data_IF_486392824842
#
_entry.id   IF_486392824842
#
_cell.length_a   1.000
_cell.length_b   1.000
_cell.length_c   1.000
_cell.angle_alpha   90.00
_cell.angle_beta   90.00
_cell.angle_gamma   90.00
#
_symmetry.space_group_name_H-M   'P 1'
#
loop_
_entity.id
_entity.type
_entity.pdbx_description
1 polymer ?
#
# COMPACT_ATOMS: atom_id res chain seq x y z
N UNK A 1 34.39 5.63 -11.67
CA UNK A 1 32.89 5.63 -11.72
C UNK A 1 32.02 4.49 -10.78
N UNK A 2 32.61 3.05 -11.81
CA UNK A 2 31.75 1.80 -11.62
C UNK A 2 32.48 1.33 -10.01
N UNK A 3 33.60 1.91 -9.61
CA UNK A 3 33.93 1.96 -8.07
C UNK A 3 33.44 2.39 -7.32
N UNK A 4 32.93 3.36 -7.56
CA UNK A 4 32.08 4.40 -6.65
C UNK A 4 30.71 4.28 -6.39
N UNK A 5 30.21 3.26 -7.44
CA UNK A 5 28.72 2.29 -7.32
C UNK A 5 28.67 1.42 -6.66
N UNK A 6 29.59 0.51 -6.84
CA UNK A 6 30.23 -0.45 -6.18
C UNK A 6 30.15 -0.77 -5.02
N UNK A 7 30.89 0.57 -4.50
CA UNK A 7 30.92 0.44 -3.04
C UNK A 7 29.81 1.09 -2.51
N UNK A 8 28.39 1.45 -3.13
CA UNK A 8 27.39 2.10 -2.82
C UNK A 8 26.31 0.60 -2.68
N UNK A 9 26.40 -0.94 -3.54
CA UNK A 9 26.36 -2.05 -3.26
C UNK A 9 26.78 -2.62 -2.86
N UNK A 10 28.13 -2.52 -2.29
CA UNK A 10 29.09 -3.52 -1.65
C UNK A 10 28.41 -4.12 -0.33
N UNK A 11 27.50 -3.82 0.36
CA UNK A 11 26.98 -4.26 1.52
C UNK A 11 26.27 -5.23 1.59
N UNK A 12 26.10 -6.52 0.64
CA UNK A 12 25.74 -7.38 0.76
C UNK A 12 26.52 -8.46 1.42
N UNK A 13 27.37 -8.75 2.23
CA UNK A 13 28.02 -10.00 2.60
C UNK A 13 27.49 -10.47 2.68
N UNK A 14 26.86 -11.87 1.90
CA UNK A 14 25.75 -12.87 2.03
C UNK A 14 26.08 -14.17 3.36
N UNK A 15 27.05 -13.89 4.10
CA UNK A 15 27.98 -15.13 4.87
C UNK A 15 27.25 -15.38 6.05
N UNK A 16 27.33 -13.76 6.74
CA UNK A 16 27.08 -13.58 7.95
C UNK A 16 25.48 -14.02 8.22
N UNK A 17 25.49 -13.75 9.74
CA UNK A 17 24.00 -13.97 10.65
C UNK A 17 23.30 -12.68 10.54
N UNK A 18 21.52 -12.80 10.38
CA UNK A 18 21.16 -12.00 10.97
C UNK A 18 20.90 -10.64 11.90
N UNK A 19 21.76 -10.59 11.91
CA UNK A 19 22.41 -9.24 12.69
C UNK A 19 22.10 -7.98 12.79
N UNK A 20 20.56 -7.79 12.27
CA UNK A 20 20.14 -6.73 11.99
C UNK A 20 20.49 -5.22 12.81
N UNK A 21 20.89 -5.49 13.98
CA UNK A 21 20.88 -4.48 14.96
C UNK A 21 22.61 -3.75 14.58
N UNK A 22 23.45 -4.70 13.89
CA UNK A 22 24.47 -4.32 13.70
C UNK A 22 24.47 -3.68 11.93
N UNK A 23 23.43 -3.94 11.01
CA UNK A 23 23.50 -3.49 9.79
C UNK A 23 22.62 -2.16 9.55
N UNK A 24 22.03 -1.96 10.35
CA UNK A 24 20.86 -0.87 10.11
C UNK A 24 20.96 0.34 11.27
N UNK A 25 20.76 1.73 10.96
CA UNK A 25 21.17 2.70 11.83
C UNK A 25 20.32 2.97 12.78
N UNK A 26 20.83 2.68 14.35
CA UNK A 26 19.83 3.04 15.39
C UNK A 26 18.21 2.91 15.42
N UNK A 27 17.91 1.54 15.24
CA UNK A 27 17.02 0.96 15.09
C UNK A 27 15.96 1.36 16.13
N UNK A 28 16.24 2.01 17.39
CA UNK A 28 15.70 1.85 18.56
C UNK A 28 15.29 3.51 18.47
N UNK A 29 15.67 4.18 17.93
CA UNK A 29 15.24 5.95 17.44
C UNK A 29 14.41 6.00 16.44
N UNK A 30 13.93 5.25 15.45
CA UNK A 30 13.57 5.03 13.97
C UNK A 30 11.96 4.70 14.54
N UNK A 31 11.10 5.90 14.52
CA UNK A 31 9.19 5.70 14.56
C UNK A 31 9.03 5.62 13.40
N UNK A 32 8.38 4.44 13.88
CA UNK A 32 7.14 3.53 12.73
C UNK A 32 6.07 4.27 12.46
N UNK A 33 5.58 5.12 11.52
CA UNK A 33 4.54 5.90 11.34
C UNK A 33 3.90 6.28 9.54
N UNK A 34 2.91 5.73 9.27
CA UNK A 34 2.20 5.55 8.16
C UNK A 34 1.94 7.21 7.72
N UNK A 35 2.47 7.75 6.70
CA UNK A 35 2.63 8.98 6.35
C UNK A 35 1.66 8.66 4.64
N UNK A 36 1.17 10.10 4.25
CA UNK A 36 1.11 9.90 3.01
C UNK A 36 1.63 10.86 1.84
N UNK A 37 2.21 10.99 1.11
CA UNK A 37 2.67 12.01 -0.21
C UNK A 37 1.77 11.86 -1.74
N UNK A 38 1.31 12.58 -2.37
CA UNK A 38 0.72 12.76 -3.00
C UNK A 38 1.51 12.01 -4.13
N UNK A 39 0.75 11.19 -5.27
CA UNK A 39 1.62 10.61 -5.99
C UNK A 39 2.01 11.53 -7.62
N UNK A 40 2.27 12.75 -7.70
CA UNK A 40 2.60 13.69 -7.91
C UNK A 40 4.33 13.72 -7.45
N UNK A 41 4.35 13.53 -6.45
CA UNK A 41 4.92 14.06 -5.59
C UNK A 41 6.16 12.57 -6.03
N UNK A 42 5.74 11.47 -5.72
CA UNK A 42 6.14 10.41 -5.55
C UNK A 42 6.73 9.71 -6.98
N UNK A 43 6.13 10.27 -7.92
CA UNK A 43 6.54 9.77 -9.55
C UNK A 43 7.02 10.75 -9.89
N UNK A 44 7.46 11.77 -8.92
CA UNK A 44 8.40 13.41 -9.44
C UNK A 44 9.32 13.02 -10.52
N UNK A 45 10.14 13.26 -11.46
CA UNK A 45 11.14 13.22 -12.36
C UNK A 45 12.33 13.50 -11.17
N UNK A 46 12.12 14.01 -10.67
CA UNK A 46 13.57 14.85 -9.29
C UNK A 46 14.10 13.50 -9.07
N UNK A 47 15.61 13.88 -9.39
CA UNK A 47 16.56 12.53 -8.32
C UNK A 47 16.61 12.80 -7.21
N UNK A 48 16.94 12.22 -5.92
CA UNK A 48 16.99 12.15 -4.76
C UNK A 48 18.53 11.10 -4.31
N UNK A 49 19.30 11.85 -4.12
CA UNK A 49 20.16 10.38 -3.30
C UNK A 49 19.18 9.84 -2.09
N UNK A 50 20.26 8.69 -1.66
CA UNK A 50 19.69 8.52 -0.31
C UNK A 50 20.02 9.50 0.91
N UNK A 51 20.41 10.01 1.31
CA UNK A 51 20.16 10.83 2.65
C UNK A 51 19.27 12.20 2.40
N UNK A 52 19.11 12.59 0.99
CA UNK A 52 18.18 13.81 0.49
C UNK A 52 16.62 13.03 0.65
N UNK A 53 15.94 11.31 0.25
CA UNK A 53 14.85 11.39 0.31
C UNK A 53 15.04 11.08 1.73
N UNK A 54 16.02 10.50 2.68
CA UNK A 54 15.37 10.09 3.85
C UNK A 54 15.02 11.62 4.68
N UNK A 55 15.85 13.06 4.57
CA UNK A 55 15.56 14.08 4.99
C UNK A 55 14.06 14.54 4.79
N UNK A 56 13.41 14.00 3.25
CA UNK A 56 12.30 14.15 2.70
C UNK A 56 11.30 13.20 4.02
N UNK A 57 11.49 12.35 3.87
CA UNK A 57 10.70 11.31 5.06
C UNK A 57 11.02 12.03 6.38
N UNK A 58 11.81 12.11 7.18
CA UNK A 58 11.90 12.96 7.93
C UNK A 58 11.01 14.21 8.26
N UNK A 59 11.67 14.64 7.34
CA UNK A 59 10.52 16.26 7.57
C UNK A 59 9.00 15.95 6.79
N UNK A 60 8.39 15.20 6.55
CA UNK A 60 7.32 14.54 6.41
C UNK A 60 6.46 13.90 7.71
N UNK A 61 7.50 13.45 8.57
CA UNK A 61 7.17 12.85 9.97
C UNK A 61 6.55 14.66 10.74
N UNK A 62 8.07 14.87 10.80
CA UNK A 62 7.92 16.27 11.35
C UNK A 62 6.95 17.14 11.29
N UNK A 63 6.00 17.15 10.00
CA UNK A 63 5.35 18.10 9.18
C UNK A 63 3.81 16.95 9.74
N UNK A 64 4.07 16.06 9.95
CA UNK A 64 2.59 15.42 10.66
C UNK A 64 2.64 15.61 11.79
N UNK A 65 3.45 15.36 12.73
CA UNK A 65 3.37 15.63 14.08
C UNK A 65 3.07 17.39 14.51
N UNK A 66 3.77 18.20 13.48
CA UNK A 66 3.16 19.64 14.04
C UNK A 66 1.30 19.76 13.34
N UNK A 67 1.24 19.23 12.30
CA UNK A 67 -0.02 19.46 12.16
C UNK A 67 -1.20 18.86 13.19
N UNK A 68 -0.80 17.99 13.28
CA UNK A 68 -1.50 17.25 14.58
C UNK A 68 -1.52 17.94 15.97
N UNK A 69 -0.55 18.91 16.07
CA UNK A 69 -0.30 19.22 17.55
C UNK A 69 -0.79 20.57 17.08
N UNK A 70 -0.42 21.70 16.86
CA UNK A 70 -0.74 22.70 16.08
C UNK A 70 -1.64 23.50 15.61
N UNK A 71 -2.98 22.47 15.10
CA UNK A 71 -3.92 22.86 14.21
C UNK A 71 -3.96 23.79 12.95
N UNK A 72 -2.81 23.03 12.15
CA UNK A 72 -2.01 23.52 11.12
C UNK A 72 -3.06 23.37 9.73
N UNK A 73 -4.10 23.14 10.21
CA UNK A 73 -5.46 23.23 8.85
C UNK A 73 -5.69 24.21 8.44
N UNK A 74 -4.78 25.75 8.48
CA UNK A 74 -4.84 27.06 8.57
C UNK A 74 -3.85 27.12 7.71
N UNK A 75 -3.94 27.66 5.37
CA UNK A 75 -2.79 27.52 5.48
C UNK A 75 -1.83 28.98 5.64
N UNK A 76 -2.16 29.86 6.29
CA UNK A 76 -1.90 30.84 7.00
C UNK A 76 -0.40 30.30 7.88
N UNK A 77 -0.68 29.24 8.49
CA UNK A 77 0.40 28.96 9.59
C UNK A 77 1.42 28.20 8.45
N UNK A 78 1.09 27.75 7.67
CA UNK A 78 2.45 26.94 6.70
C UNK A 78 3.83 28.22 6.35
N UNK A 79 3.43 29.58 6.17
CA UNK A 79 4.40 30.56 5.79
C UNK A 79 5.71 30.25 6.88
N UNK A 80 5.30 29.83 8.51
CA UNK A 80 6.23 29.86 9.20
C UNK A 80 6.36 28.41 9.78
N UNK A 81 6.47 27.49 8.64
CA UNK A 81 7.07 25.94 9.04
C UNK A 81 8.34 25.73 9.41
N UNK A 82 9.10 26.64 10.29
CA UNK A 82 10.60 26.10 10.33
C UNK A 82 10.74 25.06 11.61
N UNK A 83 11.60 24.19 10.98
CA UNK A 83 12.08 23.06 12.02
C UNK A 83 13.50 23.44 12.21
N UNK A 84 13.82 23.29 13.45
CA UNK A 84 14.84 23.50 14.36
C UNK A 84 15.68 22.33 14.63
N UNK A 85 16.28 21.40 13.49
CA UNK A 85 16.88 20.77 13.84
C UNK A 85 18.98 20.51 14.37
N UNK A 86 18.49 19.75 15.12
CA UNK A 86 19.66 19.75 15.78
C UNK A 86 20.66 18.25 15.04
N UNK A 87 22.18 18.34 15.35
CA UNK A 87 22.98 17.62 15.45
C UNK A 87 22.68 15.55 14.88
N UNK A 88 21.77 15.21 16.21
CA UNK A 88 21.13 14.26 16.54
C UNK A 88 20.43 14.14 15.39
N UNK A 89 19.45 15.20 14.80
CA UNK A 89 18.01 14.92 13.56
C UNK A 89 19.22 14.69 12.71
N UNK A 90 20.36 15.17 12.71
CA UNK A 90 20.93 15.07 11.31
C UNK A 90 21.57 13.66 11.43
N UNK A 91 21.95 13.31 12.51
CA UNK A 91 22.26 11.80 13.01
C UNK A 91 20.87 10.89 12.67
N UNK A 92 19.93 10.90 12.80
CA UNK A 92 18.87 10.22 12.61
C UNK A 92 18.84 9.96 10.99
N UNK A 93 19.44 11.05 10.62
CA UNK A 93 18.89 10.82 8.79
C UNK A 93 19.77 10.75 7.97
N UNK A 94 20.87 10.98 8.63
CA UNK A 94 22.23 10.20 7.58
C UNK A 94 22.81 9.53 8.28
N UNK A 95 23.12 8.73 9.42
CA UNK A 95 23.56 7.90 10.43
C UNK A 95 24.31 8.97 11.43
N UNK A 96 25.18 8.83 12.65
CA UNK A 96 25.45 9.67 13.46
C UNK A 96 27.00 9.98 13.35
N UNK A 97 28.05 9.17 12.07
CA UNK A 97 29.04 9.23 11.60
C UNK A 97 29.36 10.31 10.58
N UNK A 98 27.53 10.84 10.25
CA UNK A 98 27.48 11.15 8.60
C UNK A 98 27.04 13.09 8.94
N UNK A 99 26.62 13.32 10.22
CA UNK A 99 26.03 14.77 9.81
C UNK A 99 26.96 15.65 9.01
N UNK A 100 28.24 16.01 8.76
CA UNK A 100 28.55 16.85 7.61
C UNK A 100 27.68 16.15 6.22
N UNK A 101 27.66 15.23 5.95
CA UNK A 101 26.94 14.69 4.87
C UNK A 101 25.49 15.03 4.79
N UNK A 102 24.55 15.17 5.88
CA UNK A 102 23.19 15.16 5.81
C UNK A 102 22.80 16.89 6.15
N UNK A 103 24.08 17.36 6.44
CA UNK A 103 23.96 18.73 6.43
C UNK A 103 24.40 19.61 4.68
N UNK A 104 25.09 18.75 4.21
CA UNK A 104 25.55 18.88 2.51
C UNK A 104 24.30 18.26 1.84
N UNK A 105 23.47 17.47 2.79
CA UNK A 105 22.11 16.87 1.39
C UNK A 105 21.12 18.04 1.92
N UNK A 106 21.01 18.47 2.83
CA UNK A 106 19.38 19.64 3.37
C UNK A 106 20.09 20.77 2.58
N UNK A 107 21.32 20.87 2.21
CA UNK A 107 22.10 22.46 0.99
C UNK A 107 21.53 21.82 -0.25
N UNK A 108 21.47 20.61 -0.48
CA UNK A 108 21.15 20.25 -2.39
C UNK A 108 19.84 20.50 -2.03
N UNK A 109 19.17 19.77 -1.07
CA UNK A 109 17.33 20.19 -1.39
C UNK A 109 17.16 20.99 -1.56
N UNK A 110 17.74 22.26 -0.79
CA UNK A 110 17.07 23.46 -1.11
C UNK A 110 17.16 24.39 -2.62
N UNK A 111 18.19 23.32 -3.16
CA UNK A 111 18.26 23.66 -4.88
C UNK A 111 17.62 22.85 -5.93
N UNK A 112 16.78 22.13 -5.53
CA UNK A 112 15.71 21.10 -6.29
C UNK A 112 14.07 21.94 -6.11
N UNK A 113 13.88 21.86 -7.29
CA UNK A 113 12.55 22.23 -7.96
C UNK A 113 11.77 21.18 -8.26
N UNK A 114 10.31 20.72 -7.68
CA UNK A 114 9.91 19.91 -7.81
C UNK A 114 8.37 20.54 -8.89
N UNK A 115 8.45 19.60 -10.35
CA UNK A 115 7.21 20.01 -11.30
C UNK A 115 5.89 19.60 -10.46
N UNK A 116 5.28 20.42 -10.40
CA UNK A 116 3.84 20.08 -9.75
C UNK A 116 2.57 20.75 -10.48
N UNK A 117 1.49 19.90 -10.88
CA UNK A 117 0.71 20.27 -11.63
C UNK A 117 -0.91 20.24 -10.82
N UNK A 118 -1.95 21.54 -10.87
CA UNK A 118 -3.03 21.53 -9.99
C UNK A 118 -4.03 21.99 -10.65
N UNK A 119 -5.36 22.28 -11.06
CA UNK A 119 -6.16 22.73 -11.18
C UNK A 119 -6.53 24.29 -10.23
N UNK A 120 -6.81 25.42 -10.93
CA UNK A 120 -7.42 26.47 -10.34
C UNK A 120 -8.28 26.29 -10.00
N UNK A 121 -9.71 27.32 -9.67
CA UNK A 121 -10.81 27.46 -9.17
C UNK A 121 -12.12 27.49 -10.24
N UNK A 122 -11.10 28.12 -11.91
CA UNK A 122 -11.67 27.85 -12.96
C UNK A 122 -11.81 26.68 -13.63
N UNK A 123 -11.21 25.47 -12.70
CA UNK A 123 -10.99 24.21 -13.47
C UNK A 123 -9.89 24.12 -15.02
N UNK A 124 -8.73 25.32 -14.91
CA UNK A 124 -7.81 25.67 -15.41
C UNK A 124 -6.48 24.38 -15.00
N UNK A 125 -5.72 24.02 -16.18
CA UNK A 125 -4.70 23.17 -15.72
C UNK A 125 -3.68 24.17 -15.69
N UNK A 126 -2.58 24.34 -14.18
CA UNK A 126 -1.45 25.16 -13.95
C UNK A 126 -0.60 23.98 -13.50
N UNK A 127 0.86 24.42 -14.13
CA UNK A 127 2.08 23.64 -14.57
C UNK A 127 2.30 25.05 -13.45
N UNK A 128 3.43 24.40 -12.21
CA UNK A 128 4.57 25.16 -11.41
C UNK A 128 5.59 24.52 -10.92
N UNK A 129 6.67 24.83 -10.74
CA UNK A 129 7.62 24.25 -9.75
C UNK A 129 7.65 24.61 -8.55
N UNK A 130 7.74 24.06 -7.14
CA UNK A 130 7.91 24.06 -6.01
C UNK A 130 8.94 23.57 -5.43
N UNK A 131 9.18 24.41 -4.37
CA UNK A 131 9.89 23.17 -3.32
C UNK A 131 9.86 22.75 -2.73
N UNK A 132 10.62 21.78 -1.78
CA UNK A 132 10.36 20.81 -0.22
C UNK A 132 10.67 22.10 0.64
N UNK A 133 12.32 22.26 0.40
CA UNK A 133 12.84 23.26 1.42
C UNK A 133 13.41 24.25 0.43
N UNK A 134 12.71 25.61 0.95
CA UNK A 134 12.68 27.31 0.11
C UNK A 134 13.70 27.93 1.05
N UNK A 135 13.96 27.52 2.06
CA UNK A 135 15.37 28.61 3.16
C UNK A 135 15.82 27.22 4.06
N UNK A 136 17.01 27.73 4.33
CA UNK A 136 18.22 26.45 4.90
C UNK A 136 18.86 27.69 5.68
N UNK A 137 19.18 27.47 6.51
CA UNK A 137 20.33 28.24 7.84
C UNK A 137 20.57 27.43 8.78
N UNK A 138 22.10 27.39 8.97
CA UNK A 138 23.06 26.87 10.30
C UNK A 138 23.27 28.28 11.31
N UNK A 139 23.09 28.30 12.52
CA UNK A 139 23.60 29.01 13.50
C UNK A 139 24.69 28.68 13.95
N UNK A 140 25.58 29.12 13.64
CA UNK A 140 27.00 28.75 14.62
C UNK A 140 27.06 29.21 16.11
N UNK A 141 26.71 30.14 16.13
CA UNK A 141 26.26 30.16 18.07
C UNK A 141 25.15 28.88 19.08
N UNK A 142 24.33 28.89 18.10
CA UNK A 142 23.45 27.92 18.75
C UNK A 142 23.65 26.28 18.66
N UNK A 143 24.21 26.47 17.22
CA UNK A 143 24.28 24.28 16.58
C UNK A 143 23.02 24.26 16.17
N UNK A 144 22.18 25.17 15.42
CA UNK A 144 20.97 24.78 15.03
C UNK A 144 20.87 24.63 13.51
N UNK A 145 20.24 24.07 13.14
CA UNK A 145 19.69 23.78 11.48
C UNK A 145 18.18 23.88 11.53
N UNK A 146 17.95 25.78 10.78
CA UNK A 146 17.27 26.35 10.46
C UNK A 146 16.20 25.72 9.24
N UNK A 147 15.13 24.77 9.02
CA UNK A 147 14.84 24.59 7.70
C UNK A 147 13.19 24.68 7.46
N UNK A 148 13.55 25.84 6.41
CA UNK A 148 11.38 26.18 6.30
C UNK A 148 11.34 25.17 5.33
N UNK A 149 9.96 24.49 4.92
CA UNK A 149 9.08 23.90 4.27
C UNK A 149 8.24 24.55 3.71
N UNK A 150 8.79 24.73 2.11
CA UNK A 150 7.48 25.36 1.39
C UNK A 150 5.98 24.94 1.96
N UNK A 151 5.07 26.66 1.79
CA UNK A 151 4.12 26.06 2.24
C UNK A 151 3.11 25.03 0.40
N UNK A 152 3.71 25.82 -0.33
CA UNK A 152 3.28 24.89 -1.81
C UNK A 152 3.52 23.71 -1.71
N UNK A 153 3.78 22.94 -1.12
CA UNK A 153 4.23 21.48 -0.95
C UNK A 153 3.36 20.87 0.06
N UNK A 154 2.79 21.92 0.73
CA UNK A 154 1.62 20.97 1.81
C UNK A 154 0.68 20.36 1.57
N UNK A 155 -0.05 21.26 0.22
CA UNK A 155 -1.63 20.67 -0.40
C UNK A 155 -1.17 18.90 -1.12
N UNK A 156 0.79 18.59 -0.57
CA UNK A 156 0.64 17.51 -1.72
C UNK A 156 0.98 16.30 -0.34
N UNK A 157 1.40 17.08 0.57
CA UNK A 157 1.80 15.88 2.10
C UNK A 157 0.46 15.72 2.55
N UNK A 158 -0.68 16.62 3.39
CA UNK A 158 -1.07 16.59 4.20
C UNK A 158 -2.86 17.06 3.34
N UNK A 159 -3.17 17.57 2.73
CA UNK A 159 -4.76 17.70 2.72
C UNK A 159 -4.74 16.86 0.74
N UNK A 160 -4.94 15.38 0.77
CA UNK A 160 -4.67 14.83 -0.36
C UNK A 160 -6.14 13.69 0.16
N UNK A 161 -7.15 13.39 -0.76
CA UNK A 161 -8.16 12.65 -0.74
C UNK A 161 -7.74 11.75 -1.77
N UNK A 162 -6.91 11.67 -2.82
CA UNK A 162 -7.18 11.14 -4.02
C UNK A 162 -5.76 10.67 -4.31
N UNK A 163 -5.10 9.67 -5.02
CA UNK A 163 -3.86 9.67 -5.51
C UNK A 163 -2.91 9.75 -5.04
N UNK A 164 -3.06 9.50 -3.60
CA UNK A 164 -1.66 9.10 -3.04
C UNK A 164 -1.05 7.91 -2.84
N UNK A 165 0.33 7.99 -2.28
CA UNK A 165 0.66 6.59 -2.13
C UNK A 165 0.91 6.94 -0.17
N UNK A 166 0.28 5.65 0.36
CA UNK A 166 0.81 5.63 1.75
C UNK A 166 1.98 4.93 2.45
N UNK A 167 3.07 5.08 2.85
CA UNK A 167 4.09 4.22 3.56
C UNK A 167 4.41 4.52 4.47
N UNK A 168 5.03 3.69 5.63
CA UNK A 168 5.57 3.52 6.45
C UNK A 168 7.21 4.29 6.76
N UNK A 169 7.69 5.32 7.36
CA UNK A 169 8.68 6.34 7.28
C UNK A 169 9.56 5.24 8.05
N UNK A 170 9.72 5.11 8.92
CA UNK A 170 10.51 3.76 9.77
C UNK A 170 10.99 2.72 8.85
N UNK A 171 10.39 2.47 8.32
CA UNK A 171 10.82 1.12 6.98
C UNK A 171 11.66 1.86 5.62
N UNK A 172 11.30 3.11 5.24
CA UNK A 172 11.84 3.97 4.76
C UNK A 172 13.06 4.50 4.76
N UNK A 173 13.44 4.79 6.43
CA UNK A 173 14.16 5.76 6.46
C UNK A 173 15.78 4.92 6.69
N UNK A 174 15.03 3.26 6.89
CA UNK A 174 15.92 1.90 7.57
C UNK A 174 16.64 1.40 5.73
N UNK A 175 16.06 1.75 4.54
CA UNK A 175 16.92 1.17 3.68
C UNK A 175 17.89 1.73 3.01
N UNK A 176 19.04 1.02 2.55
CA UNK A 176 20.21 1.76 2.45
C UNK A 176 20.85 1.96 1.08
N UNK A 177 19.62 1.58 -0.05
CA UNK A 177 20.03 2.66 -1.35
C UNK A 177 18.82 3.27 -1.66
N UNK A 178 18.76 4.55 -2.80
CA UNK A 178 18.26 5.29 -3.47
C UNK A 178 17.16 4.23 -4.20
N UNK A 179 17.70 3.08 -4.86
CA UNK A 179 17.07 2.15 -5.13
C UNK A 179 15.96 1.61 -4.96
N UNK A 180 16.01 1.08 -3.12
CA UNK A 180 15.51 0.40 -2.30
C UNK A 180 14.26 0.91 -2.05
N UNK A 181 14.54 2.66 -1.83
CA UNK A 181 14.13 3.24 -1.35
C UNK A 181 12.54 3.61 -2.48
N UNK A 182 12.64 4.14 -3.58
CA UNK A 182 12.68 3.98 -4.48
C UNK A 182 11.74 2.92 -4.98
N UNK A 183 11.67 1.79 -5.04
CA UNK A 183 11.11 0.58 -5.31
C UNK A 183 9.93 0.29 -4.26
N UNK A 184 10.61 0.80 -2.84
CA UNK A 184 9.55 0.59 -1.60
C UNK A 184 8.17 1.78 -1.54
N UNK A 185 8.64 2.66 -2.80
CA UNK A 185 7.85 3.62 -2.83
C UNK A 185 6.62 3.08 -3.98
N UNK A 186 7.37 2.87 -4.95
CA UNK A 186 6.65 1.93 -6.40
C UNK A 186 5.86 0.60 -5.58
N UNK A 187 6.23 -0.35 -5.03
CA UNK A 187 5.33 -0.85 -3.94
C UNK A 187 4.28 -0.50 -3.36
N UNK A 188 4.59 0.61 -2.31
CA UNK A 188 3.82 1.07 -1.51
C UNK A 188 2.11 1.85 -2.42
N UNK A 189 2.68 2.44 -3.51
CA UNK A 189 1.62 2.90 -3.73
C UNK A 189 0.44 1.67 -4.53
N UNK A 190 0.79 0.53 -4.95
CA UNK A 190 0.06 -0.62 -5.70
C UNK A 190 -0.29 -1.69 -4.58
N UNK A 191 0.23 -1.61 -3.19
CA UNK A 191 0.01 -2.67 -2.66
C UNK A 191 -1.14 -3.01 -1.63
N UNK A 192 -2.29 -2.14 -2.05
CA UNK A 192 -3.54 -2.18 -1.63
C UNK A 192 -4.33 -3.05 -2.31
N UNK A 193 -5.38 -2.95 -2.36
CA UNK A 193 -6.32 -3.64 -3.37
C UNK A 193 -6.56 -3.32 -4.80
N UNK A 194 -5.28 -2.95 -5.45
CA UNK A 194 -4.92 -2.54 -7.26
C UNK A 194 -5.04 -3.39 -7.73
N UNK A 195 -5.93 -3.28 -8.83
CA UNK A 195 -5.24 -4.14 -9.83
C UNK A 195 -5.16 -3.66 -11.14
N UNK A 196 -4.12 -4.16 -11.59
CA UNK A 196 -3.61 -3.09 -13.25
C UNK A 196 -5.16 -3.91 -14.22
N UNK A 197 -5.77 -2.90 -14.88
CA UNK A 197 -6.10 -3.13 -15.56
C UNK A 197 -5.95 -3.18 -17.23
N UNK A 198 -5.83 -4.39 -18.02
CA UNK A 198 -5.63 -4.13 -19.04
C UNK A 198 -6.81 -4.67 -20.10
N UNK A 199 -7.49 -4.37 -21.19
CA UNK A 199 -8.34 -4.69 -21.91
C UNK A 199 -7.97 -5.45 -22.90
N UNK A 200 -6.55 -5.90 -23.64
CA UNK A 200 -6.44 -7.08 -24.01
C UNK A 200 -6.24 -7.91 -23.56
N UNK A 201 -5.72 -8.20 -22.27
CA UNK A 201 -5.45 -9.42 -21.74
C UNK A 201 -7.12 -9.70 -21.04
N UNK A 202 -8.18 -8.82 -20.60
CA UNK A 202 -9.08 -9.32 -20.33
C UNK A 202 -10.02 -9.79 -21.29
N UNK A 203 -9.39 -9.54 -22.98
CA UNK A 203 -9.89 -9.78 -24.05
C UNK A 203 -9.77 -11.24 -24.28
N UNK A 204 -9.06 -11.80 -23.39
CA UNK A 204 -7.84 -13.26 -23.84
C UNK A 204 -8.80 -13.74 -22.66
N UNK A 205 -9.71 -13.55 -21.78
CA UNK A 205 -9.89 -13.98 -20.61
C UNK A 205 -9.18 -14.16 -19.61
N UNK A 206 -8.26 -13.33 -19.73
CA UNK A 206 -7.64 -13.35 -18.11
C UNK A 206 -7.36 -11.85 -17.83
N UNK A 207 -7.19 -11.53 -16.58
CA UNK A 207 -6.78 -10.14 -15.83
C UNK A 207 -5.81 -10.36 -15.01
N UNK A 208 -4.99 -9.19 -14.97
CA UNK A 208 -3.66 -9.71 -13.56
C UNK A 208 -4.40 -9.56 -12.41
N UNK A 209 -3.36 -10.88 -11.59
CA UNK A 209 -3.88 -10.66 -10.19
C UNK A 209 -3.96 -9.35 -8.86
N UNK A 210 -4.54 -9.32 -8.15
CA UNK A 210 -4.26 -7.87 -7.64
C UNK A 210 -2.77 -7.72 -6.79
N UNK A 211 -2.25 -6.62 -6.75
CA UNK A 211 -0.86 -6.73 -6.23
C UNK A 211 -0.04 -6.79 -7.28
N UNK A 212 -0.36 -6.88 -8.39
CA UNK A 212 0.49 -7.35 -9.53
C UNK A 212 0.69 -6.39 -10.05
N UNK A 213 2.08 -5.84 -10.45
CA UNK A 213 2.16 -4.43 -11.62
C UNK A 213 3.32 -4.95 -12.62
N UNK A 214 2.59 -5.26 -13.87
CA UNK A 214 3.30 -5.19 -15.38
C UNK A 214 4.27 -3.54 -15.68
N UNK A 215 4.81 -3.59 -15.82
CA UNK A 215 5.93 -2.18 -16.10
C UNK A 215 7.12 -2.58 -17.48
N UNK A 216 6.71 -1.84 -18.38
CA UNK A 216 7.68 -1.75 -19.71
C UNK A 216 9.13 -1.08 -18.78
N UNK A 217 10.18 -1.44 -19.94
CA UNK A 217 11.06 -1.42 -19.42
C UNK A 217 11.32 -0.45 -19.40
N UNK A 218 11.12 0.17 -20.66
CA UNK A 218 10.88 2.30 -20.63
C UNK A 218 10.10 3.28 -19.58
N UNK A 219 9.61 2.26 -19.04
CA UNK A 219 8.99 2.91 -18.13
C UNK A 219 10.05 2.96 -16.51
N UNK A 220 9.87 1.60 -16.51
CA UNK A 220 11.14 1.07 -15.23
C UNK A 220 11.85 2.42 -15.42
N UNK A 221 12.54 2.48 -16.02
CA UNK A 221 14.00 3.52 -16.66
C UNK A 221 14.13 4.16 -16.51
N UNK A 222 12.69 5.49 -16.53
CA UNK A 222 12.41 6.52 -16.17
C UNK A 222 12.11 7.09 -14.84
N UNK A 223 11.32 5.45 -14.44
CA UNK A 223 10.84 4.97 -12.72
C UNK A 223 11.79 6.12 -11.92
N UNK A 224 12.86 4.90 -12.28
CA UNK A 224 14.23 4.84 -11.73
C UNK A 224 15.31 5.82 -11.75
N UNK A 225 14.67 6.81 -13.27
CA UNK A 225 16.15 7.78 -13.54
C UNK A 225 17.49 7.10 -14.01
N UNK A 226 17.34 5.89 -14.35
CA UNK A 226 18.04 5.20 -15.64
C UNK A 226 18.78 5.66 -16.83
N UNK A 227 17.66 6.79 -17.70
CA UNK A 227 18.31 7.50 -18.55
C UNK A 227 19.39 8.41 -18.86
N UNK A 228 19.52 8.79 -19.94
CA UNK A 228 20.52 9.46 -20.12
C UNK A 228 19.57 11.21 -19.50
N UNK A 229 20.10 12.05 -19.37
CA UNK A 229 19.68 13.32 -19.46
C UNK A 229 20.30 13.99 -20.29
N UNK A 230 19.80 15.23 -20.86
CA UNK A 230 20.51 16.32 -21.33
C UNK A 230 20.03 17.69 -21.35
N UNK A 231 20.80 18.31 -21.30
CA UNK A 231 20.17 19.77 -21.39
C UNK A 231 19.15 20.11 -22.83
N UNK A 232 17.80 20.28 -22.47
CA UNK A 232 17.15 20.54 -23.79
C UNK A 232 17.71 21.58 -24.56
N UNK A 233 18.19 23.06 -24.24
CA UNK A 233 18.62 23.85 -25.49
C UNK A 233 20.09 23.63 -25.86
N UNK A 234 21.00 23.08 -24.86
CA UNK A 234 22.86 22.67 -25.53
C UNK A 234 22.78 21.12 -26.00
N UNK A 235 22.05 20.55 -25.66
CA UNK A 235 22.19 19.01 -25.78
C UNK A 235 23.02 18.31 -24.93
N UNK A 236 24.12 18.91 -24.08
CA UNK A 236 25.01 18.67 -23.21
C UNK A 236 24.49 17.79 -22.55
N UNK A 237 25.25 16.44 -22.03
CA UNK A 237 24.98 15.23 -21.58
C UNK A 237 24.73 16.15 -19.84
N UNK A 238 23.67 16.09 -18.79
CA UNK A 238 23.57 16.13 -17.35
C UNK A 238 24.04 15.08 -16.80
N UNK A 239 23.30 14.13 -17.19
CA UNK A 239 23.03 12.60 -16.13
C UNK A 239 23.84 11.88 -17.40
N UNK A 240 24.65 10.66 -17.41
CA UNK A 240 25.01 9.71 -18.57
C UNK A 240 23.84 8.63 -18.26
N UNK A 241 23.59 7.82 -19.27
CA UNK A 241 22.42 6.39 -18.67
C UNK A 241 23.46 5.50 -17.96
N UNK A 242 22.46 4.97 -16.64
CA UNK A 242 23.16 3.76 -16.49
C UNK A 242 22.63 2.25 -16.18
N UNK A 243 23.09 1.21 -15.93
CA UNK A 243 22.27 -0.04 -16.54
C UNK A 243 21.87 0.22 -17.38
N UNK A 244 22.37 -0.41 -18.33
CA UNK A 244 21.65 -0.04 -19.85
C UNK A 244 21.36 -0.99 -20.20
N UNK A 245 22.01 -2.73 -19.59
CA UNK A 245 21.40 -4.14 -19.96
C UNK A 245 20.75 -4.06 -18.74
N UNK A 246 19.71 -5.15 -18.74
CA UNK A 246 18.44 -5.57 -18.62
C UNK A 246 19.67 -6.75 -17.22
N UNK A 247 20.16 -7.42 -17.59
CA UNK A 247 21.24 -8.34 -16.60
C UNK A 247 21.52 -6.81 -15.37
N UNK A 248 21.82 -5.72 -15.99
CA UNK A 248 22.73 -4.90 -14.99
C UNK A 248 21.64 -4.49 -14.02
N UNK A 249 20.14 -4.15 -14.52
CA UNK A 249 18.93 -3.70 -14.02
C UNK A 249 18.68 -4.86 -12.90
N UNK A 250 18.37 -5.63 -13.49
CA UNK A 250 17.99 -7.30 -12.37
C UNK A 250 19.23 -7.16 -11.65
N UNK A 251 20.18 -7.18 -11.67
CA UNK A 251 21.29 -7.42 -10.60
C UNK A 251 21.58 -6.09 -9.58
N UNK A 252 21.76 -4.99 -10.13
CA UNK A 252 22.04 -3.87 -9.38
C UNK A 252 21.14 -2.99 -8.65
N UNK A 253 19.42 -3.32 -9.32
CA UNK A 253 18.53 -2.96 -8.80
C UNK A 253 17.22 -4.41 -8.24
N UNK A 254 16.86 -4.76 -8.99
CA UNK A 254 15.56 -5.38 -8.89
C UNK A 254 16.05 -6.76 -7.85
N UNK A 255 17.14 -7.47 -8.12
CA UNK A 255 17.53 -8.66 -6.95
C UNK A 255 17.98 -7.81 -5.68
N UNK A 256 18.73 -6.85 -5.83
CA UNK A 256 19.38 -6.24 -4.64
C UNK A 256 18.22 -5.58 -4.11
N UNK A 257 17.27 -4.81 -3.70
CA UNK A 257 16.18 -4.21 -3.69
C UNK A 257 15.24 -5.64 -3.07
N UNK A 258 14.99 -6.31 -4.05
CA UNK A 258 14.32 -7.84 -3.33
C UNK A 258 14.36 -8.01 -2.09
N UNK A 259 16.04 -8.03 -1.81
CA UNK A 259 16.68 -9.00 -1.19
C UNK A 259 16.62 -7.51 0.33
N UNK A 260 17.14 -6.99 -0.23
CA UNK A 260 17.33 -6.13 1.05
C UNK A 260 15.25 -5.35 1.47
N UNK A 261 14.67 -5.72 0.97
CA UNK A 261 13.13 -5.38 1.24
C UNK A 261 12.24 -6.51 2.23
N UNK A 262 12.93 -8.02 1.71
CA UNK A 262 12.65 -8.91 2.03
C UNK A 262 13.17 -9.24 3.22
N UNK A 263 14.53 -8.97 3.87
CA UNK A 263 15.17 -8.60 5.10
C UNK A 263 14.37 -8.14 5.57
N UNK A 264 14.36 -7.05 5.62
CA UNK A 264 13.41 -5.53 6.63
C UNK A 264 11.83 -6.45 6.91
N UNK A 265 11.65 -7.11 5.80
CA UNK A 265 9.93 -7.76 5.72
C UNK A 265 10.16 -8.57 6.79
N UNK A 266 11.34 -9.84 6.75
CA UNK A 266 11.50 -10.90 7.87
C UNK A 266 11.71 -10.11 9.47
N UNK A 267 12.56 -9.48 9.47
CA UNK A 267 13.15 -8.60 10.53
C UNK A 267 11.58 -8.01 11.29
N UNK A 268 10.59 -7.73 10.51
CA UNK A 268 9.20 -6.88 11.33
C UNK A 268 9.71 -5.60 11.18
N UNK A 269 10.17 -5.00 10.21
CA UNK A 269 11.02 -3.51 9.77
C UNK A 269 10.35 -3.32 8.80
N UNK A 270 9.94 -4.09 7.90
CA UNK A 270 9.11 -3.80 6.99
C UNK A 270 7.68 -3.80 7.01
N UNK A 271 6.36 -3.54 6.10
CA UNK A 271 5.10 -4.17 6.14
C UNK A 271 5.07 -4.24 4.90
N UNK A 272 5.78 -4.84 3.85
CA UNK A 272 5.70 -4.94 2.59
C UNK A 272 6.86 -5.44 1.72
N UNK A 273 6.88 -6.42 0.88
CA UNK A 273 8.02 -6.87 0.19
C UNK A 273 7.37 -7.17 -1.36
N UNK A 274 8.34 -7.78 -2.41
CA UNK A 274 8.31 -7.91 -3.70
C UNK A 274 9.02 -9.31 -4.03
N UNK A 275 7.95 -9.80 -4.93
CA UNK A 275 9.06 -10.52 -5.95
C UNK A 275 8.86 -9.81 -7.35
N UNK A 276 10.21 -10.60 -8.43
CA UNK A 276 9.56 -10.21 -9.82
C UNK A 276 9.80 -11.31 -10.85
N UNK A 277 9.39 -10.72 -11.91
CA UNK A 277 9.66 -12.22 -13.16
C UNK A 277 9.70 -10.69 -14.25
N UNK A 278 10.14 -11.43 -15.59
CA UNK A 278 10.54 -11.31 -16.65
C UNK A 278 9.28 -11.40 -17.77
N UNK A 279 8.79 -10.11 -17.95
CA UNK A 279 7.23 -10.78 -19.21
C UNK A 279 8.09 -11.58 -20.10
N UNK A 280 6.97 -12.05 -21.08
CA UNK A 280 6.87 -12.28 -22.59
C UNK A 280 7.86 -11.95 -23.47
N UNK A 281 8.73 -12.75 -24.01
CA UNK A 281 10.30 -12.06 -24.75
C UNK A 281 9.62 -12.00 -26.37
N UNK A 282 9.67 -11.37 -27.00
CA UNK A 282 9.26 -11.52 -28.57
C UNK A 282 10.71 -12.44 -29.04
N UNK A 283 10.60 -13.37 -29.13
CA UNK A 283 10.93 -14.53 -30.06
C UNK A 283 12.67 -15.00 -29.31
N UNK A 284 12.71 -16.10 -29.83
CA UNK A 284 14.25 -16.09 -29.38
C UNK A 284 15.62 -15.72 -29.17
N UNK A 285 15.67 -15.27 -27.78
CA UNK A 285 16.94 -14.07 -27.03
C UNK A 285 15.90 -13.14 -27.58
N UNK A 286 15.16 -13.05 -27.95
CA UNK A 286 14.39 -11.34 -27.50
C UNK A 286 14.75 -10.72 -26.11
N UNK A 287 15.29 -9.21 -26.43
CA UNK A 287 15.23 -8.23 -25.39
C UNK A 287 13.61 -8.52 -23.74
N UNK A 288 14.58 -8.24 -23.04
CA UNK A 288 13.34 -8.08 -21.82
C UNK A 288 12.95 -6.78 -21.83
N UNK A 289 11.61 -6.69 -22.50
CA UNK A 289 10.72 -5.39 -22.79
C UNK A 289 10.22 -5.22 -21.63
N UNK A 290 9.07 -6.11 -20.83
CA UNK A 290 8.83 -5.98 -19.78
C UNK A 290 9.33 -6.70 -18.00
N UNK A 291 8.44 -6.42 -17.29
CA UNK A 291 8.57 -7.32 -16.10
C UNK A 291 7.30 -7.03 -15.50
N UNK A 292 7.36 -8.36 -14.40
CA UNK A 292 5.92 -8.27 -13.61
C UNK A 292 6.48 -8.02 -11.74
N UNK A 293 6.32 -6.86 -11.51
CA UNK A 293 6.22 -6.90 -9.96
C UNK A 293 5.18 -7.30 -8.85
N UNK A 294 5.39 -8.48 -7.74
CA UNK A 294 4.09 -8.97 -7.08
C UNK A 294 4.72 -8.59 -6.05
N UNK A 295 3.66 -7.70 -5.22
CA UNK A 295 3.89 -7.76 -4.21
C UNK A 295 2.87 -7.82 -3.14
N UNK A 296 3.84 -7.93 -2.12
CA UNK A 296 3.01 -8.70 -0.64
C UNK A 296 3.18 -8.14 0.70
N UNK A 297 2.12 -8.23 1.63
CA UNK A 297 2.25 -7.30 2.83
C UNK A 297 2.26 -8.23 3.59
N UNK A 298 1.86 -8.08 4.90
CA UNK A 298 1.20 -8.41 6.31
C UNK A 298 0.00 -8.86 5.93
N UNK A 299 -0.89 -8.30 5.44
CA UNK A 299 -1.99 -8.25 5.40
C UNK A 299 -2.31 -9.62 4.31
N UNK A 300 -1.62 -9.34 3.06
CA UNK A 300 -1.51 -10.23 1.85
C UNK A 300 -0.45 -11.08 1.68
N UNK A 301 -0.12 -11.79 2.61
CA UNK A 301 1.19 -12.36 2.49
C UNK A 301 1.71 -13.54 1.04
N UNK A 302 3.41 -13.98 0.70
CA UNK A 302 3.41 -14.41 -0.50
C UNK A 302 2.63 -16.25 0.35
N UNK A 303 1.73 -16.96 -0.48
CA UNK A 303 1.68 -17.92 0.03
C UNK A 303 2.51 -19.23 0.29
N UNK A 304 2.32 -19.40 1.37
CA UNK A 304 3.96 -20.47 2.17
C UNK A 304 5.20 -19.74 1.97
N UNK A 305 5.29 -18.83 2.64
CA UNK A 305 6.16 -17.81 3.08
C UNK A 305 7.68 -18.73 2.86
N UNK A 306 8.76 -18.81 2.14
CA UNK A 306 9.77 -19.22 2.58
C UNK A 306 11.08 -18.63 1.52
N UNK A 307 11.04 -17.94 0.73
CA UNK A 307 11.68 -16.87 0.36
C UNK A 307 11.20 -16.09 -0.65
N UNK A 308 12.73 -14.99 -1.05
CA UNK A 308 12.31 -14.73 -2.48
C UNK A 308 12.36 -15.37 -3.87
N UNK A 309 11.26 -15.26 -4.87
CA UNK A 309 11.78 -15.85 -5.73
C UNK A 309 12.81 -15.79 -6.81
N UNK A 310 13.99 -16.81 -7.06
CA UNK A 310 14.75 -16.85 -7.75
C UNK A 310 14.48 -17.48 -9.24
N UNK A 311 15.47 -17.38 -10.23
CA UNK A 311 15.71 -17.72 -11.37
C UNK A 311 15.88 -19.41 -11.26
N UNK A 312 14.71 -20.26 -12.08
CA UNK A 312 14.83 -21.75 -12.06
C UNK A 312 13.87 -22.20 -10.77
N UNK A 313 13.09 -21.16 -9.72
CA UNK A 313 11.73 -21.67 -9.02
C UNK A 313 10.74 -21.38 -9.90
N UNK A 314 10.10 -22.45 -9.78
CA UNK A 314 8.12 -22.51 -10.67
C UNK A 314 8.23 -20.87 -10.96
N UNK A 315 7.56 -20.77 -12.45
CA UNK A 315 7.49 -19.32 -13.00
C UNK A 315 6.12 -18.65 -11.77
N UNK A 316 5.91 -17.49 -11.45
CA UNK A 316 5.14 -17.18 -10.95
C UNK A 316 3.94 -17.07 -12.26
N UNK A 317 2.85 -17.21 -11.66
CA UNK A 317 1.14 -16.63 -12.74
C UNK A 317 1.32 -15.17 -12.18
N UNK A 318 1.30 -14.57 -12.99
CA UNK A 318 0.51 -12.51 -12.82
C UNK A 318 -0.85 -12.58 -13.13
N UNK A 319 -1.09 -13.68 -13.59
CA UNK A 319 -2.74 -13.69 -14.31
C UNK A 319 -3.61 -14.62 -13.31
N UNK A 320 -5.05 -14.15 -13.38
CA UNK A 320 -5.84 -15.01 -12.98
C UNK A 320 -7.06 -15.28 -13.94
N UNK A 321 -7.91 -16.37 -14.01
CA UNK A 321 -9.11 -16.57 -15.07
C UNK A 321 -10.35 -15.25 -14.37
N UNK A 322 -10.44 -14.64 -15.78
CA UNK A 322 -11.20 -13.63 -15.40
C UNK A 322 -12.45 -14.53 -15.83
N UNK A 323 -12.76 -14.45 -14.16
CA UNK A 323 -14.19 -14.59 -13.79
C UNK A 323 -14.69 -12.89 -14.49
N UNK A 324 -16.29 -13.10 -15.23
CA UNK A 324 -16.86 -11.86 -15.38
C UNK A 324 -16.96 -11.63 -13.86
N UNK A 325 -16.92 -10.37 -13.49
CA UNK A 325 -17.51 -9.43 -12.29
C UNK A 325 -19.05 -9.93 -12.72
N UNK A 326 -19.45 -10.77 -11.97
CA UNK A 326 -20.86 -10.97 -11.67
C UNK A 326 -21.57 -9.50 -12.21
N UNK A 327 -22.30 -9.14 -13.17
CA UNK A 327 -22.67 -7.63 -13.61
C UNK A 327 -23.58 -7.28 -12.39
N UNK A 328 -22.86 -6.54 -11.49
CA UNK A 328 -23.44 -5.70 -10.58
C UNK A 328 -24.49 -4.92 -11.71
N UNK A 329 -25.35 -5.61 -12.45
CA UNK A 329 -26.07 -5.01 -13.52
C UNK A 329 -27.30 -4.72 -12.35
N UNK A 330 -27.28 -3.41 -11.89
CA UNK A 330 -28.02 -2.72 -10.54
C UNK A 330 -28.16 -3.34 -9.68
N UNK A 331 -27.74 -4.22 -8.70
CA UNK A 331 -28.26 -4.74 -7.50
C UNK A 331 -29.53 -4.33 -7.38
N UNK A 332 -29.87 -3.12 -7.08
CA UNK A 332 -31.16 -2.13 -6.72
C UNK A 332 -32.01 -2.76 -8.02
N UNK A 333 -31.95 -3.15 -9.03
CA UNK A 333 -32.65 -3.52 -10.23
C UNK A 333 -33.23 -4.66 -10.23
N UNK A 334 -32.15 -5.75 -9.64
CA UNK A 334 -32.22 -7.14 -9.45
C UNK A 334 -33.41 -7.49 -8.46
N UNK A 335 -33.17 -6.52 -7.10
CA UNK A 335 -33.54 -6.37 -6.14
C UNK A 335 -35.61 -6.08 -6.45
N UNK A 336 -35.54 -4.93 -7.10
CA UNK A 336 -36.74 -4.96 -7.68
C UNK A 336 -37.61 -5.56 -8.33
N UNK A 337 -36.70 -6.27 -9.72
CA UNK A 337 -37.33 -7.48 -9.82
C UNK A 337 -37.55 -8.81 -9.42
N UNK A 338 -37.13 -8.98 -8.41
CA UNK A 338 -36.87 -10.53 -7.25
C UNK A 338 -38.61 -10.57 -7.03
N UNK A 339 -38.68 -11.34 -6.98
CA UNK A 339 -40.42 -12.06 -6.83
C UNK A 339 -41.05 -11.49 -5.16
N UNK A 340 -39.62 -11.74 -4.28
CA UNK A 340 -40.29 -11.13 -2.97
C UNK A 340 -39.78 -9.55 -2.65
N UNK A 341 -39.90 -8.66 -3.89
CA UNK A 341 -39.96 -7.25 -3.91
C UNK A 341 -41.03 -6.53 -3.33
N UNK A 342 -42.32 -6.89 -3.73
CA UNK A 342 -43.20 -6.49 -3.17
C UNK A 342 -44.11 -7.12 -2.38
N UNK A 343 -43.41 -8.17 -1.97
CA UNK A 343 -44.54 -8.88 -1.28
C UNK A 343 -44.24 -8.20 0.41
N UNK A 344 -44.61 -8.64 0.95
CA UNK A 344 -45.48 -8.25 2.14
C UNK A 344 -44.18 -8.30 3.55
N UNK A 345 -43.95 -7.42 4.12
CA UNK A 345 -42.98 -7.63 5.56
C UNK A 345 -43.03 -8.64 6.30
N UNK A 346 -44.03 -9.47 6.16
CA UNK A 346 -44.05 -11.04 7.05
C UNK A 346 -43.57 -11.93 5.96
N UNK A 347 -44.30 -11.67 4.73
CA UNK A 347 -43.61 -12.86 3.52
C UNK A 347 -42.18 -12.77 3.22
N UNK A 348 -41.50 -11.47 3.16
CA UNK A 348 -40.25 -11.69 2.92
C UNK A 348 -39.61 -11.80 4.90
N UNK A 349 -39.82 -12.47 5.23
CA UNK A 349 -39.54 -12.19 6.70
C UNK A 349 -39.42 -13.73 6.95
N UNK A 350 -40.41 -14.58 6.81
CA UNK A 350 -40.72 -16.09 7.04
C UNK A 350 -39.73 -16.36 5.50
N UNK A 351 -39.91 -16.16 4.14
CA UNK A 351 -39.13 -15.87 2.95
C UNK A 351 -37.45 -15.56 3.30
N UNK A 352 -36.70 -15.12 3.91
CA UNK A 352 -35.46 -15.15 4.66
C UNK A 352 -35.43 -15.72 5.65
N UNK A 353 -36.15 -16.28 6.69
CA UNK A 353 -35.53 -16.93 7.42
C UNK A 353 -36.01 -18.57 7.08
N UNK A 354 -36.73 -18.98 6.50
CA UNK A 354 -36.12 -20.24 5.32
C UNK A 354 -34.74 -20.25 4.60
N UNK A 355 -34.89 -19.60 3.85
CA UNK A 355 -33.85 -18.98 3.06
C UNK A 355 -32.34 -19.19 4.16
N UNK A 356 -32.54 -18.67 4.94
CA UNK A 356 -31.29 -19.21 6.05
C UNK A 356 -30.84 -20.36 7.02
N UNK A 357 -32.37 -20.60 6.90
CA UNK A 357 -32.08 -21.90 7.18
C UNK A 357 -31.80 -22.99 6.67
N UNK A 358 -32.19 -22.93 5.54
CA UNK A 358 -30.79 -23.75 4.50
C UNK A 358 -29.22 -24.31 4.66
N UNK A 359 -29.05 -22.94 5.23
CA UNK A 359 -27.40 -23.12 5.20
C UNK A 359 -26.69 -22.49 6.53
N UNK A 360 -27.36 -22.08 7.74
CA UNK A 360 -27.05 -21.79 8.93
C UNK A 360 -28.04 -22.69 10.27
N UNK A 361 -26.98 -22.86 11.54
CA UNK A 361 -27.76 -23.77 12.63
C UNK A 361 -28.74 -22.38 13.18
N UNK A 362 -29.80 -23.61 13.74
CA UNK A 362 -31.23 -22.72 14.50
C UNK A 362 -30.76 -21.27 15.39
N UNK A 363 -29.43 -21.57 15.85
CA UNK A 363 -28.65 -20.46 16.75
C UNK A 363 -28.50 -19.23 15.91
N UNK A 364 -28.10 -19.80 14.72
CA UNK A 364 -27.70 -18.44 14.31
C UNK A 364 -28.36 -17.83 12.87
N UNK A 365 -29.49 -18.54 12.28
CA UNK A 365 -31.22 -17.85 12.06
C UNK A 365 -31.25 -16.79 13.16
N UNK A 366 -31.15 -17.48 14.23
CA UNK A 366 -32.61 -16.61 15.52
C UNK A 366 -31.71 -15.43 15.58
N UNK A 367 -30.19 -15.65 15.71
CA UNK A 367 -28.89 -14.53 15.63
C UNK A 367 -28.97 -13.32 14.28
N UNK A 368 -28.97 -13.84 13.25
CA UNK A 368 -29.48 -13.32 12.43
C UNK A 368 -30.14 -12.47 11.88
N UNK A 369 -31.65 -13.16 12.01
CA UNK A 369 -33.00 -12.24 12.12
C UNK A 369 -33.01 -11.57 13.02
N UNK A 370 -32.62 -11.72 14.37
CA UNK A 370 -32.54 -10.66 15.23
C UNK A 370 -31.72 -9.50 14.90
N UNK A 371 -30.94 -9.59 14.63
CA UNK A 371 -29.98 -8.48 14.10
C UNK A 371 -30.13 -7.34 13.12
N UNK A 372 -30.73 -8.27 11.69
CA UNK A 372 -31.85 -7.66 10.56
C UNK A 372 -32.76 -6.55 11.81
N UNK A 373 -33.52 -7.40 11.99
CA UNK A 373 -34.95 -6.83 12.82
C UNK A 373 -34.55 -5.52 13.78
N UNK A 374 -33.29 -5.45 14.12
CA UNK A 374 -32.94 -4.23 15.08
C UNK A 374 -32.22 -3.56 14.40
N UNK A 375 -31.63 -3.32 13.16
CA UNK A 375 -31.19 -3.13 11.66
C UNK A 375 -32.71 -2.46 10.89
N UNK A 376 -33.12 -2.99 10.86
CA UNK A 376 -34.83 -3.32 9.84
C UNK A 376 -35.71 -1.71 10.68
N UNK A 377 -35.54 -0.95 11.45
CA UNK A 377 -35.90 0.23 11.77
C UNK A 377 -35.64 1.05 11.45
N UNK A 378 -34.88 1.11 9.98
CA UNK A 378 -34.70 2.43 9.32
C UNK A 378 -35.23 2.45 7.98
N UNK A 379 -35.31 1.10 7.40
CA UNK A 379 -35.69 1.27 5.91
C UNK A 379 -36.72 0.19 5.77
N UNK A 380 -37.29 0.06 4.43
CA UNK A 380 -38.79 -0.89 4.09
C UNK A 380 -37.89 -2.42 3.64
N UNK A 381 -36.63 -2.30 2.98
CA UNK A 381 -35.93 -2.75 1.98
C UNK A 381 -35.05 -3.84 2.75
N UNK A 382 -34.50 -4.00 4.34
CA UNK A 382 -33.64 -4.50 5.10
C UNK A 382 -33.90 -6.00 4.27
N UNK A 383 -34.80 -7.11 4.28
CA UNK A 383 -35.11 -8.33 4.15
C UNK A 383 -34.59 -8.56 2.97
N UNK A 384 -35.07 -7.72 1.91
CA UNK A 384 -35.53 -7.95 0.72
C UNK A 384 -33.53 -7.80 -0.21
N UNK A 385 -32.64 -7.00 0.78
CA UNK A 385 -31.95 -6.88 0.82
C UNK A 385 -31.04 -7.98 1.00
N UNK A 386 -30.76 -9.06 2.33
CA UNK A 386 -30.38 -9.87 2.52
C UNK A 386 -30.80 -11.01 1.99
N UNK A 387 -32.17 -11.12 1.30
CA UNK A 387 -32.14 -12.38 0.36
C UNK A 387 -31.50 -12.13 -0.83
N UNK A 388 -31.40 -10.74 -1.74
CA UNK A 388 -31.01 -10.75 -2.68
C UNK A 388 -29.19 -11.37 -2.88
N UNK A 389 -28.62 -10.58 -1.65
CA UNK A 389 -27.00 -10.77 -1.89
C UNK A 389 -27.17 -12.78 -1.20
N UNK A 390 -28.19 -13.36 -0.97
CA UNK A 390 -27.89 -14.77 -0.24
C UNK A 390 -28.06 -15.27 -1.86
N UNK A 391 -29.07 -15.00 -2.44
CA UNK A 391 -29.29 -15.49 -3.91
C UNK A 391 -28.53 -15.50 -5.40
N UNK A 392 -27.61 -14.24 -4.90
CA UNK A 392 -26.63 -13.61 -6.01
C UNK A 392 -25.65 -14.82 -5.49
N UNK A 393 -25.33 -15.27 -4.04
CA UNK A 393 -24.47 -16.38 -3.55
C UNK A 393 -24.89 -17.56 -4.53
N UNK A 394 -26.28 -18.02 -4.56
CA UNK A 394 -26.40 -19.44 -4.71
C UNK A 394 -26.31 -19.54 -5.79
N UNK A 395 -26.05 -18.27 -7.39
CA UNK A 395 -26.20 -18.42 -8.36
C UNK A 395 -24.35 -18.55 -8.65
N UNK A 396 -23.51 -18.52 -7.62
CA UNK A 396 -22.09 -18.79 -7.77
C UNK A 396 -21.48 -20.26 -8.43
N UNK A 397 -20.78 -20.45 -9.46
CA UNK A 397 -20.23 -21.88 -9.47
C UNK A 397 -19.41 -22.83 -8.25
N UNK A 398 -18.65 -21.43 -7.78
CA UNK A 398 -18.33 -22.42 -6.39
C UNK A 398 -19.44 -22.51 -5.34
N UNK A 399 -20.37 -21.77 -4.97
CA UNK A 399 -21.08 -21.97 -3.94
C UNK A 399 -22.01 -23.27 -3.89
N UNK A 400 -22.54 -22.93 -5.66
CA UNK A 400 -23.01 -24.75 -5.96
C UNK A 400 -22.66 -25.83 -5.54
N UNK A 401 -21.57 -26.12 -6.28
CA UNK A 401 -20.38 -26.97 -5.61
C UNK A 401 -19.70 -27.50 -4.56
N UNK A 402 -19.83 -26.37 -3.56
CA UNK A 402 -19.20 -26.08 -2.73
C UNK A 402 -20.38 -26.79 -1.37
N UNK A 403 -18.97 -27.56 -0.05
CA UNK A 403 -19.39 -28.58 0.49
C UNK A 403 -20.73 -27.31 1.59
N UNK A 404 -21.18 -28.34 2.28
CA UNK A 404 -21.80 -27.09 3.59
C UNK A 404 -21.23 -26.40 4.46
N UNK A 405 -19.95 -26.80 5.10
CA UNK A 405 -19.27 -26.11 5.71
C UNK A 405 -18.73 -24.70 4.76
N UNK A 406 -18.07 -24.96 3.24
CA UNK A 406 -18.37 -23.83 2.73
C UNK A 406 -19.42 -23.08 2.62
N UNK A 407 -20.33 -23.48 2.16
CA UNK A 407 -21.88 -22.48 1.82
C UNK A 407 -21.84 -22.23 3.52
N UNK A 408 -21.65 -22.71 4.44
CA UNK A 408 -22.27 -21.81 5.58
C UNK A 408 -21.33 -20.61 5.92
N UNK A 409 -19.97 -21.31 5.50
CA UNK A 409 -19.08 -20.07 5.81
C UNK A 409 -19.24 -18.97 4.74
N UNK A 410 -19.26 -19.49 3.46
CA UNK A 410 -19.68 -18.17 2.66
C UNK A 410 -21.02 -17.04 2.79
N UNK A 411 -21.71 -17.51 3.06
CA UNK A 411 -23.04 -16.92 3.90
C UNK A 411 -22.50 -16.23 4.71
N UNK A 412 -21.76 -16.40 5.93
CA UNK A 412 -21.70 -15.91 6.95
C UNK A 412 -20.36 -14.31 6.67
N UNK A 413 -19.24 -14.75 5.97
CA UNK A 413 -18.48 -13.88 5.78
C UNK A 413 -18.49 -13.16 4.66
N UNK A 414 -19.49 -13.70 3.50
CA UNK A 414 -19.35 -12.91 2.68
C UNK A 414 -20.88 -11.94 2.21
N UNK A 415 -21.91 -13.35 2.20
CA UNK A 415 -23.01 -12.48 1.96
C UNK A 415 -23.45 -11.69 3.13
N UNK A 416 -23.72 -11.86 4.55
CA UNK A 416 -24.07 -10.83 5.62
C UNK A 416 -23.25 -10.10 5.76
N UNK A 417 -21.43 -10.21 5.68
CA UNK A 417 -20.82 -9.06 5.79
C UNK A 417 -20.31 -8.26 4.87
N UNK A 418 -19.90 -8.69 3.75
CA UNK A 418 -19.54 -8.20 3.01
C UNK A 418 -20.28 -7.44 1.88
N UNK A 419 -21.08 -8.55 1.14
CA UNK A 419 -21.85 -8.51 -0.04
C UNK A 419 -22.78 -7.00 0.70
N UNK A 420 -23.96 -6.97 1.17
CA UNK A 420 -24.60 -6.15 2.51
C UNK A 420 -23.91 -4.91 2.46
N UNK A 421 -22.45 -4.59 2.33
CA UNK A 421 -22.01 -3.32 2.54
C UNK A 421 -22.47 -2.18 1.29
N UNK A 422 -22.87 -3.07 0.22
CA UNK A 422 -23.55 -2.43 -0.83
C UNK A 422 -24.55 -1.76 -0.43
N UNK A 423 -25.06 -1.76 0.08
CA UNK A 423 -26.87 -0.88 0.73
C UNK A 423 -26.71 -0.51 1.70
N UNK A 424 -25.03 -0.34 2.15
CA UNK A 424 -24.64 0.92 3.11
C UNK A 424 -24.59 0.21 4.86
N UNK A 425 -24.77 -1.13 4.86
CA UNK A 425 -24.81 -2.06 6.15
C UNK A 425 -23.93 -3.41 6.00
N UNK A 426 -23.93 -3.96 7.62
CA UNK A 426 -23.08 -5.70 7.34
C UNK A 426 -23.53 -5.60 8.64
N UNK A 427 -23.80 -7.28 8.61
CA UNK A 427 -23.71 -8.28 10.01
C UNK A 427 -22.42 -8.57 10.58
N UNK A 428 -22.24 -8.27 11.71
CA UNK A 428 -20.93 -8.90 12.32
C UNK A 428 -21.56 -10.71 12.20
N UNK A 429 -20.66 -11.30 12.72
CA UNK A 429 -20.77 -12.91 13.24
C UNK A 429 -21.29 -13.23 14.63
N UNK A 430 -22.19 -14.33 14.88
CA UNK A 430 -21.99 -15.10 16.21
C UNK A 430 -21.13 -15.08 16.52
N UNK A 431 -20.22 -14.31 17.88
CA UNK A 431 -19.86 -14.76 18.28
C UNK A 431 -19.60 -16.26 18.93
N UNK A 432 -19.04 -16.88 18.98
CA UNK A 432 -19.02 -18.88 20.07
C UNK A 432 -19.38 -18.32 20.96
N UNK A 433 -19.93 -19.04 21.95
CA UNK A 433 -20.14 -18.91 23.02
C UNK A 433 -19.16 -19.12 23.57
N UNK A 434 -18.45 -18.25 24.60
CA UNK A 434 -17.49 -18.86 25.51
C UNK A 434 -17.69 -20.04 26.38
N UNK A 435 -17.14 -20.94 26.00
CA UNK A 435 -17.20 -22.37 26.96
C UNK A 435 -17.15 -21.78 27.99
N UNK A 436 -18.06 -21.66 28.92
CA UNK A 436 -18.13 -20.96 30.35
C UNK A 436 -17.47 -22.50 31.17
N UNK A 437 -16.25 -22.21 31.76
CA UNK A 437 -15.48 -23.26 32.81
C UNK A 437 -16.87 -23.15 33.29
N UNK A 438 -17.53 -24.66 33.91
CA UNK A 438 -18.23 -24.96 34.72
C UNK A 438 -17.00 -24.50 36.33
N UNK A 439 -17.87 -24.33 37.05
CA UNK A 439 -17.18 -23.78 38.12
C UNK A 439 -17.24 -25.50 39.08
N UNK A 440 -16.85 -26.04 39.65
CA UNK A 440 -17.29 -27.18 40.44
C UNK A 440 -18.18 -26.83 41.50
N UNK A 441 -19.04 -27.24 41.58
CA UNK A 441 -20.51 -26.93 42.63
C UNK A 441 -19.66 -27.65 43.85
N UNK A 442 -19.27 -26.73 44.57
CA UNK A 442 -18.76 -27.42 46.38
C UNK A 442 -20.08 -27.86 46.95
N UNK A 443 -20.09 -28.93 46.76
CA UNK A 443 -21.16 -29.66 47.94
C UNK A 443 -20.75 -28.96 49.28
N UNK A 444 -21.35 -28.11 50.13
CA UNK A 444 -21.70 -28.13 51.45
C UNK A 444 -22.92 -29.01 51.74
N UNK A 445 -22.04 -30.63 52.37
CA UNK A 445 -22.59 -31.11 53.13
C UNK A 445 -22.62 -31.04 54.50
N UNK A 446 -23.91 -30.59 55.25
CA UNK A 446 -24.49 -30.61 56.40
C UNK A 446 -25.64 -30.91 56.58
N UNK A 447 -26.53 -31.70 56.96
CA UNK A 447 -27.16 -31.79 57.87
C UNK A 447 -28.11 -32.85 57.44
N UNK A 448 -27.89 -34.42 58.25
CA UNK A 448 -28.82 -35.00 59.34
C UNK A 448 -27.95 -35.94 59.77
#
# INVERSE_FOLDING_TARGET
MKQKIENEVSCLNLSEPMNITLRYPAVGKITHEQVRWSNAIVNSPVVYGLIERRTLYFITGEVKHKYTEKNLGVPESWKDLYFHLTDDDLGLIGGQKNVPRTYAALRELAKKLVPVTFKNEQGQLIRGEVHWVDSFFYNTETGLYDVRVSPEIMPYLIDISKSFTTFDLGTAMLLRSKYSQKMYELCSQFCGDFRFLDSGEKAQGHVYKKRVVPIQMEDFRRIFNLDEVRDPRTKKVITPAIYTSFKEVRQFILEATQMELFELYAAKHANLWFDFQEGPRKGRGGKVSSIFIYIYTKEFPKEGLEKPWQKGDEPLSPFEEYAEPVEHADIHKRMRENVWYNAGKEAQEIALQTLLGHYLHEDEVLYYMKQIRLKAGRSYDSYMQVIQVIQDKEKQPKFKSGTDAYRRNSIIKYALRVNLKEFGWSLEPMNAPTKRKQKPVQQDLFSM
#
